data_IF_372891832345
#
_entry.id   IF_372891832345
#
_cell.length_a   1.000
_cell.length_b   1.000
_cell.length_c   1.000
_cell.angle_alpha   90.00
_cell.angle_beta   90.00
_cell.angle_gamma   90.00
#
_symmetry.space_group_name_H-M   'P 1'
#
loop_
_entity.id
_entity.type
_entity.pdbx_description
1 polymer ?
#
# COMPACT_ATOMS: atom_id res chain seq x y z
N UNK A 1 -12.92 0.08 -1.02
CA UNK A 1 -11.72 -0.74 0.07
C UNK A 1 -11.68 0.10 0.79
N UNK A 2 -10.97 -0.24 2.02
CA UNK A 2 -10.22 1.03 3.07
C UNK A 2 -8.62 0.09 3.05
N UNK A 3 -7.72 1.33 3.72
CA UNK A 3 -6.45 0.56 3.52
C UNK A 3 -6.26 -0.10 4.05
N UNK A 4 -7.16 -0.92 5.17
CA UNK A 4 -7.17 -1.76 6.32
C UNK A 4 -7.28 -3.23 5.35
N UNK A 5 -8.20 -3.23 3.69
CA UNK A 5 -8.41 -4.14 3.33
C UNK A 5 -7.08 -4.95 2.27
N UNK A 6 -6.52 -3.80 2.16
CA UNK A 6 -4.95 -4.14 1.20
C UNK A 6 -3.45 -4.77 2.05
N UNK A 7 -4.04 -4.34 3.65
CA UNK A 7 -2.97 -4.70 4.18
C UNK A 7 -3.39 -6.57 4.54
N UNK A 8 -4.77 -6.85 4.26
CA UNK A 8 -4.84 -8.16 4.49
C UNK A 8 -4.60 -9.46 3.81
N UNK A 9 -3.87 -8.45 2.49
CA UNK A 9 -3.80 -9.41 1.02
C UNK A 9 -2.13 -9.72 0.95
N UNK A 10 -1.66 -10.33 0.59
CA UNK A 10 -0.23 -10.25 -0.23
C UNK A 10 0.53 -9.87 -1.28
N UNK A 11 1.18 -9.63 -1.87
CA UNK A 11 1.69 -9.09 -3.01
C UNK A 11 0.59 -9.95 -4.06
N UNK A 12 0.38 -11.44 -4.12
CA UNK A 12 -0.33 -12.03 -5.39
C UNK A 12 -2.03 -11.74 -5.09
N UNK A 13 -2.27 -11.74 -3.96
CA UNK A 13 -3.78 -10.96 -3.68
C UNK A 13 -4.67 -9.70 -4.36
N UNK A 14 -3.27 -8.87 -4.16
CA UNK A 14 -2.91 -7.23 -4.82
C UNK A 14 -3.11 -7.58 -6.30
N UNK A 15 -1.98 -7.90 -6.45
CA UNK A 15 -2.03 -8.55 -8.05
C UNK A 15 -3.16 -8.96 -8.48
N UNK A 16 -4.01 -10.05 -8.49
CA UNK A 16 -4.75 -10.54 -8.50
C UNK A 16 -6.51 -9.49 -8.60
N UNK A 17 -6.43 -8.62 -7.59
CA UNK A 17 -7.50 -7.73 -7.43
C UNK A 17 -7.22 -6.69 -8.51
N UNK A 18 -6.14 -6.23 -8.79
CA UNK A 18 -5.73 -5.11 -9.66
C UNK A 18 -6.06 -5.94 -11.17
N UNK A 19 -5.71 -6.78 -11.76
CA UNK A 19 -6.22 -7.43 -12.67
C UNK A 19 -7.64 -7.88 -12.99
N UNK A 20 -8.32 -7.96 -11.87
CA UNK A 20 -9.54 -8.15 -11.88
C UNK A 20 -10.49 -6.86 -12.35
N UNK A 21 -9.97 -5.23 -12.25
CA UNK A 21 -10.52 -4.25 -12.17
C UNK A 21 -10.74 -4.01 -10.55
N UNK A 22 -10.76 -5.12 -9.88
CA UNK A 22 -11.47 -4.92 -8.71
C UNK A 22 -10.66 -3.28 -7.80
N UNK A 23 -9.47 -2.79 -7.81
CA UNK A 23 -9.06 -1.89 -7.60
C UNK A 23 -8.02 -1.32 -8.47
N UNK A 24 -7.04 0.23 -8.33
CA UNK A 24 -6.49 0.45 -9.37
C UNK A 24 -5.25 0.04 -8.70
N UNK A 25 -4.16 -0.42 -9.45
CA UNK A 25 -2.33 0.11 -9.02
C UNK A 25 -2.07 1.40 -8.38
N UNK A 26 -2.18 2.37 -8.91
CA UNK A 26 -1.92 3.77 -8.28
C UNK A 26 -2.82 3.71 -6.86
N UNK A 27 -4.35 3.01 -6.78
CA UNK A 27 -4.92 3.82 -5.20
C UNK A 27 -4.30 2.69 -3.87
N UNK A 28 -3.69 1.24 -4.83
CA UNK A 28 -2.35 0.68 -4.00
C UNK A 28 -1.72 1.27 -3.29
N UNK A 29 -0.90 1.59 -4.23
CA UNK A 29 0.35 2.49 -4.18
C UNK A 29 0.37 3.43 -3.18
N UNK A 30 -0.99 4.94 -3.41
CA UNK A 30 -1.27 5.58 -2.52
C UNK A 30 -1.82 5.19 -0.97
N UNK A 31 -1.97 4.03 -0.91
CA UNK A 31 -2.27 3.60 0.54
C UNK A 31 -0.93 2.72 1.43
N UNK A 32 -0.18 2.50 0.48
CA UNK A 32 1.17 1.84 0.74
C UNK A 32 1.70 3.10 1.46
N UNK A 33 2.05 4.37 0.44
CA UNK A 33 2.74 5.49 0.90
C UNK A 33 2.48 5.98 2.12
N UNK A 34 1.12 6.01 2.17
CA UNK A 34 0.26 7.01 3.44
C UNK A 34 0.20 5.64 4.59
N UNK A 35 0.53 4.19 4.32
CA UNK A 35 0.87 4.12 5.23
C UNK A 35 2.62 3.83 6.03
N UNK A 36 3.27 3.88 4.66
CA UNK A 36 4.65 4.14 5.30
C UNK A 36 5.15 5.32 5.89
N UNK A 37 3.99 6.42 5.84
CA UNK A 37 4.38 8.22 6.31
C UNK A 37 4.11 7.86 7.99
N UNK A 38 3.07 6.90 8.04
CA UNK A 38 2.50 6.97 8.95
C UNK A 38 3.54 6.33 9.92
N UNK A 39 3.70 5.28 10.15
CA UNK A 39 4.84 4.41 10.56
C UNK A 39 6.35 5.40 10.91
N UNK A 40 7.04 6.23 9.56
CA UNK A 40 8.21 6.31 9.70
C UNK A 40 8.52 7.61 11.02
N UNK A 41 7.91 7.91 11.73
CA UNK A 41 8.13 9.11 12.81
C UNK A 41 8.38 7.79 13.89
N UNK A 42 7.95 6.85 14.11
CA UNK A 42 7.82 6.12 15.06
C UNK A 42 9.08 4.62 15.03
N UNK A 43 9.48 4.61 13.74
CA UNK A 43 9.89 3.58 13.47
C UNK A 43 11.33 3.82 12.32
N UNK A 44 11.67 4.78 11.89
CA UNK A 44 12.60 5.32 11.36
C UNK A 44 13.32 4.70 10.32
N UNK A 45 12.33 4.06 9.70
CA UNK A 45 13.15 2.78 8.49
C UNK A 45 13.27 3.70 7.30
N UNK A 46 12.75 4.98 6.78
CA UNK A 46 12.84 5.11 5.56
C UNK A 46 14.41 6.14 5.89
N UNK A 47 15.17 5.68 4.63
CA UNK A 47 16.32 7.23 4.63
C UNK A 47 16.01 8.35 3.88
N UNK A 48 14.86 8.06 2.41
CA UNK A 48 14.68 9.15 1.79
C UNK A 48 13.26 8.62 1.22
N UNK A 49 12.25 9.22 0.94
CA UNK A 49 11.40 9.04 -0.01
C UNK A 49 11.50 9.09 -1.21
N UNK A 50 11.26 8.35 -1.90
CA UNK A 50 11.33 7.45 -3.19
C UNK A 50 10.23 7.75 -3.88
N UNK A 51 8.96 8.28 -3.91
CA UNK A 51 7.63 7.85 -4.53
C UNK A 51 6.96 9.39 -5.42
#
# INVERSE_FOLDING_TARGET
>A
MTSSDYLAQDATGLAELIRNQEVTSVEVLEAAIARAEQLQPDLNFMAQPLF
#
